data_IF_712630188401
#
_entry.id   IF_712630188401
#
_cell.length_a   1.000
_cell.length_b   1.000
_cell.length_c   1.000
_cell.angle_alpha   90.00
_cell.angle_beta   90.00
_cell.angle_gamma   90.00
#
_symmetry.space_group_name_H-M   'P 1'
#
loop_
_entity.id
_entity.type
_entity.pdbx_description
1 polymer ?
#
# COMPACT_ATOMS: atom_id res chain seq x y z
N UNK A 1 -1.73 -18.55 0.33
CA UNK A 1 -1.20 -17.73 -0.17
C UNK A 1 -0.89 -18.14 -1.56
N UNK A 2 -1.10 -17.31 -3.06
CA UNK A 2 -0.66 -17.91 -3.46
C UNK A 2 0.78 -16.93 -4.10
N UNK A 3 0.62 -15.61 -3.59
CA UNK A 3 1.92 -14.93 -3.78
C UNK A 3 3.23 -14.67 -2.93
N UNK A 4 4.42 -14.73 -2.85
CA UNK A 4 5.73 -14.85 -1.65
C UNK A 4 5.56 -13.18 -1.30
N UNK A 5 6.14 -13.02 -0.19
CA UNK A 5 5.83 -11.55 0.37
C UNK A 5 6.69 -10.67 -0.42
N UNK A 6 7.42 -11.02 -0.82
CA UNK A 6 8.33 -10.50 -2.03
C UNK A 6 7.58 -9.64 -2.78
N UNK A 7 6.77 -10.67 -3.59
CA UNK A 7 5.53 -10.59 -4.61
C UNK A 7 4.83 -9.66 -4.31
N UNK A 8 4.25 -9.46 -3.12
CA UNK A 8 2.90 -8.87 -2.57
C UNK A 8 3.97 -6.82 -2.18
N UNK A 9 4.94 -6.89 -1.85
CA UNK A 9 6.00 -5.94 -1.43
C UNK A 9 5.88 -5.31 -2.38
N UNK A 10 5.96 -5.83 -4.02
CA UNK A 10 6.80 -5.39 -5.10
C UNK A 10 5.59 -4.85 -5.82
N UNK A 11 4.14 -5.38 -5.56
CA UNK A 11 2.97 -5.04 -6.37
C UNK A 11 2.62 -4.06 -5.57
N UNK A 12 2.59 -3.54 -4.04
CA UNK A 12 2.54 -2.26 -3.55
C UNK A 12 3.39 -1.48 -3.71
N UNK A 13 4.97 -1.95 -3.73
CA UNK A 13 5.30 -0.41 -4.47
C UNK A 13 5.45 -0.23 -5.99
N UNK A 14 4.80 -0.41 -6.70
CA UNK A 14 5.17 -0.20 -8.19
C UNK A 14 3.40 0.40 -8.26
N UNK A 15 2.29 -0.66 -7.68
CA UNK A 15 1.57 0.18 -8.11
C UNK A 15 0.61 1.10 -6.97
N UNK A 16 1.09 1.46 -5.64
CA UNK A 16 0.72 2.62 -4.64
C UNK A 16 2.25 3.49 -4.60
N UNK A 17 3.06 2.72 -3.68
CA UNK A 17 4.17 3.68 -2.92
C UNK A 17 4.80 4.66 -4.33
N UNK A 18 5.43 3.68 -5.14
CA UNK A 18 6.26 4.83 -6.06
C UNK A 18 5.60 6.08 -6.91
N UNK A 19 4.33 5.60 -7.04
CA UNK A 19 3.29 6.76 -8.23
C UNK A 19 2.69 7.81 -7.04
N UNK A 20 2.46 7.47 -5.66
CA UNK A 20 2.48 8.38 -4.59
C UNK A 20 3.57 9.30 -4.35
N UNK A 21 4.95 8.92 -4.07
CA UNK A 21 6.14 8.92 -3.88
C UNK A 21 6.39 9.94 -4.96
N UNK A 22 6.77 9.77 -6.23
CA UNK A 22 7.40 10.40 -7.01
C UNK A 22 5.84 11.36 -7.74
N UNK A 23 4.36 11.77 -7.05
CA UNK A 23 3.59 12.43 -8.10
C UNK A 23 4.42 14.11 -7.24
N UNK A 24 4.60 14.81 -8.78
CA UNK A 24 4.89 16.17 -8.39
C UNK A 24 3.80 17.41 -7.41
N UNK A 25 2.78 16.59 -7.04
CA UNK A 25 1.38 17.27 -6.10
C UNK A 25 2.56 16.75 -4.52
N UNK A 26 2.92 15.70 -3.93
CA UNK A 26 3.39 15.02 -3.46
C UNK A 26 4.14 15.74 -2.03
N UNK A 27 3.21 16.28 -1.19
CA UNK A 27 4.29 17.24 -0.27
C UNK A 27 4.94 16.11 0.62
N UNK A 28 6.29 16.98 1.73
CA UNK A 28 6.91 16.05 2.87
C UNK A 28 5.92 14.90 3.32
N UNK A 29 4.83 15.57 4.12
CA UNK A 29 3.76 14.47 4.79
C UNK A 29 3.25 13.26 4.12
N UNK A 30 3.12 13.36 3.05
CA UNK A 30 2.94 12.26 2.21
C UNK A 30 3.91 11.29 1.34
N UNK A 31 4.99 12.13 1.43
CA UNK A 31 6.55 11.34 1.16
C UNK A 31 7.02 10.24 2.82
N UNK A 32 7.16 11.48 3.59
CA UNK A 32 6.89 10.44 4.80
C UNK A 32 6.31 9.79 4.88
N UNK A 33 5.04 9.51 4.72
CA UNK A 33 3.82 8.13 5.12
C UNK A 33 4.29 7.14 4.35
N UNK A 34 4.30 7.19 2.99
CA UNK A 34 4.69 6.28 1.98
C UNK A 34 6.20 5.73 2.70
N UNK A 35 7.31 6.51 2.94
CA UNK A 35 8.48 5.78 3.49
C UNK A 35 7.93 4.94 4.73
N UNK A 36 7.17 5.69 5.69
CA UNK A 36 6.85 4.74 6.93
C UNK A 36 5.71 3.51 6.42
N UNK A 37 5.09 3.61 5.46
CA UNK A 37 4.49 2.65 4.92
C UNK A 37 5.32 1.71 4.34
N UNK A 38 6.34 1.82 3.39
CA UNK A 38 7.21 0.77 2.64
C UNK A 38 8.04 -0.22 4.27
N UNK A 39 8.57 0.92 4.82
CA UNK A 39 9.39 0.97 5.95
C UNK A 39 9.02 -0.66 6.97
N UNK A 40 7.49 -0.66 7.17
CA UNK A 40 6.16 -1.38 7.84
C UNK A 40 6.10 -2.71 6.67
N UNK A 41 5.93 -2.61 5.67
CA UNK A 41 6.10 -3.88 4.90
C UNK A 41 6.84 -4.80 4.81
N UNK A 42 8.34 -4.21 4.38
CA UNK A 42 9.53 -4.77 4.38
C UNK A 42 9.41 -4.91 5.79
N UNK A 43 9.33 -4.95 7.11
CA UNK A 43 9.27 -5.72 8.89
C UNK A 43 8.20 -6.88 8.71
N UNK A 44 7.36 -7.12 7.41
CA UNK A 44 6.56 -8.20 7.47
C UNK A 44 7.55 -9.21 7.42
N UNK A 45 7.02 -10.49 8.53
CA UNK A 45 7.58 -11.47 8.25
C UNK A 45 7.27 -12.67 7.34
N UNK A 46 6.02 -12.53 6.70
CA UNK A 46 5.51 -13.55 5.72
C UNK A 46 4.51 -12.80 4.77
N UNK A 47 4.24 -13.68 3.67
CA UNK A 47 2.95 -13.12 2.98
C UNK A 47 1.58 -12.74 3.90
N UNK A 48 1.20 -13.59 4.38
CA UNK A 48 0.23 -13.44 4.94
C UNK A 48 0.10 -12.49 5.86
N UNK A 49 1.14 -11.43 6.53
CA UNK A 49 1.27 -10.46 7.26
C UNK A 49 1.88 -9.19 6.80
N UNK A 50 1.95 -9.36 4.89
CA UNK A 50 1.61 -8.80 4.31
C UNK A 50 0.08 -8.61 3.57
N UNK A 51 -0.29 -9.25 3.94
CA UNK A 51 -1.95 -9.18 3.34
C UNK A 51 -2.82 -8.92 4.56
N UNK A 52 -2.44 -9.07 5.65
CA UNK A 52 -2.91 -8.88 6.80
C UNK A 52 -3.06 -7.11 7.17
N UNK A 53 -1.72 -6.88 6.68
CA UNK A 53 -1.56 -5.45 6.71
C UNK A 53 -2.08 -4.72 5.85
N UNK A 54 -2.16 -4.92 4.93
CA UNK A 54 -3.27 -4.80 3.78
C UNK A 54 -4.32 -4.44 4.16
N UNK A 55 -5.33 -5.17 4.55
CA UNK A 55 -6.72 -4.68 4.98
C UNK A 55 -6.78 -4.09 6.36
N UNK A 56 -5.40 -4.20 7.47
CA UNK A 56 -5.89 -3.39 8.60
C UNK A 56 -5.13 -1.77 8.34
N UNK A 57 -4.42 -1.61 6.65
CA UNK A 57 -4.62 -0.78 6.66
C UNK A 57 -5.69 0.52 6.47
N UNK A 58 -6.11 -0.53 5.41
CA UNK A 58 -7.19 0.33 4.83
C UNK A 58 -8.83 0.95 6.35
N UNK A 59 -9.03 -0.07 7.34
CA UNK A 59 -9.33 -0.20 7.94
C UNK A 59 -9.42 0.87 9.25
N UNK A 60 -7.96 1.31 9.38
CA UNK A 60 -7.64 2.60 10.47
C UNK A 60 -8.06 3.68 10.16
N UNK A 61 -8.65 4.59 10.75
CA UNK A 61 -8.42 5.96 11.35
C UNK A 61 -7.23 6.82 10.00
N UNK A 62 -6.06 6.34 10.83
CA UNK A 62 -4.62 6.80 10.02
C UNK A 62 -4.24 6.03 8.19
N UNK A 63 -4.97 5.09 8.00
CA UNK A 63 -5.42 4.54 7.00
C UNK A 63 -6.37 5.63 6.12
N UNK A 64 -7.90 5.86 6.65
CA UNK A 64 -8.09 6.76 6.07
C UNK A 64 -7.82 8.08 5.56
N UNK A 65 -7.05 8.88 6.76
CA UNK A 65 -6.29 9.87 6.57
C UNK A 65 -5.03 9.58 5.64
N UNK A 66 -4.56 8.60 5.33
CA UNK A 66 -3.42 8.57 4.30
C UNK A 66 -4.06 8.22 2.71
N UNK A 67 -4.75 8.11 2.60
CA UNK A 67 -6.06 7.31 1.78
C UNK A 67 -6.69 8.51 1.29
N UNK A 68 -7.08 9.47 2.20
CA UNK A 68 -7.62 11.29 1.52
C UNK A 68 -6.64 11.82 1.09
N UNK A 69 -5.37 12.17 1.51
CA UNK A 69 -4.21 12.45 1.32
C UNK A 69 -3.59 12.16 -0.65
N UNK A 70 -3.11 10.98 -0.04
CA UNK A 70 -2.70 10.05 -1.23
C UNK A 70 -3.59 10.75 -2.73
N UNK A 71 -5.10 10.23 -2.76
CA UNK A 71 -5.66 10.59 -3.39
C UNK A 71 -6.28 11.61 -3.91
N UNK A 72 -6.20 12.90 -2.91
CA UNK A 72 -6.40 14.25 -2.98
C UNK A 72 -5.11 15.25 -4.40
N UNK A 73 -4.41 14.30 -4.31
CA UNK A 73 -2.83 14.36 -5.27
C UNK A 73 -3.38 13.79 -6.91
N UNK A 74 -4.28 12.93 -7.02
CA UNK A 74 -4.62 12.13 -7.85
C UNK A 74 -3.57 10.69 -7.96
N UNK A 75 -2.74 10.04 -7.07
CA UNK A 75 -1.74 8.98 -6.62
C UNK A 75 -2.81 7.91 -6.41
N UNK A 76 -2.49 6.69 -6.53
CA UNK A 76 -3.59 5.65 -6.42
C UNK A 76 -3.19 5.23 -5.23
N UNK A 77 -4.24 4.50 -4.52
CA UNK A 77 -4.37 3.88 -3.08
C UNK A 77 -4.53 2.35 -2.87
N UNK A 78 -4.58 2.21 -1.84
CA UNK A 78 -4.61 0.48 -1.37
C UNK A 78 -6.01 0.31 -1.86
N UNK A 79 -6.73 1.42 -1.81
CA UNK A 79 -8.10 0.77 -2.09
C UNK A 79 -8.29 0.68 -3.84
N UNK A 80 -7.67 1.51 -4.47
CA UNK A 80 -7.62 0.95 -5.98
C UNK A 80 -7.10 0.32 -6.49
N UNK A 81 -6.06 -0.13 -5.82
CA UNK A 81 -5.58 -2.23 -6.58
C UNK A 81 -6.03 -2.92 -5.55
N UNK A 82 -7.04 -2.70 -4.74
CA UNK A 82 -7.52 -3.78 -3.89
C UNK A 82 -7.99 -5.16 -4.80
N UNK A 83 -8.76 -5.26 -6.03
CA UNK A 83 -8.85 -6.21 -6.77
C UNK A 83 -7.91 -7.12 -7.09
N UNK A 84 -7.13 -6.51 -7.99
CA UNK A 84 -6.08 -6.98 -8.27
C UNK A 84 -5.15 -7.36 -6.94
N UNK A 85 -4.78 -7.21 -6.27
CA UNK A 85 -4.04 -7.56 -5.02
C UNK A 85 -4.50 -8.76 -4.74
N UNK A 86 -6.03 -9.03 -4.80
CA UNK A 86 -6.91 -9.97 -4.01
C UNK A 86 -6.77 -11.16 -4.95
N UNK A 87 -6.93 -10.61 -6.17
CA UNK A 87 -6.59 -11.90 -7.10
C UNK A 87 -4.86 -12.47 -6.94
N UNK A 88 -3.90 -11.45 -6.90
CA UNK A 88 -2.64 -11.89 -6.57
C UNK A 88 -2.63 -12.92 -5.28
N UNK A 89 -3.12 -12.46 -4.57
CA UNK A 89 -3.00 -13.23 -3.19
C UNK A 89 -3.65 -14.88 -3.50
N UNK A 90 -4.38 -15.01 -4.47
CA UNK A 90 -5.42 -16.00 -4.61
C UNK A 90 -7.13 -16.17 -3.65
N UNK A 91 -7.28 -14.86 -3.12
CA UNK A 91 -8.75 -14.51 -2.41
C UNK A 91 -9.86 -14.88 -3.09
N UNK A 92 -10.81 -15.77 -2.86
CA UNK A 92 -11.95 -16.00 -3.33
C UNK A 92 -13.15 -14.66 -3.22
#
# INVERSE_FOLDING_TARGET
MNATKEELIRFLEENVLIPAETNPKADVKIKRKINLTRMRLNEQVSAEKVHQYFWSAMATDNGIDSYKKISSIGAPTFEDVRDEFKKLCGDK
#
